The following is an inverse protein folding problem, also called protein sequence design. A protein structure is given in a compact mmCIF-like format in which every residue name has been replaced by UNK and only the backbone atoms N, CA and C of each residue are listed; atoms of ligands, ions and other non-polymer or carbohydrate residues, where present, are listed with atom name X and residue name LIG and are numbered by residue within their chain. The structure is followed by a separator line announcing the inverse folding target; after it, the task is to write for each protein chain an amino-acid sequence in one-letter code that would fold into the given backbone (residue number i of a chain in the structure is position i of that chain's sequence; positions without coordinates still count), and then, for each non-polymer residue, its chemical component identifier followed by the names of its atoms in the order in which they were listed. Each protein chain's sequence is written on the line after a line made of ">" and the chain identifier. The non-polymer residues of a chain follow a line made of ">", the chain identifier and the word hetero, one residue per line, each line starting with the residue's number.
data_IF_948777554565
#
_entry.id   IF_948777554565
#
_cell.length_a   1.000
_cell.length_b   1.000
_cell.length_c   1.000
_cell.angle_alpha   90.00
_cell.angle_beta   90.00
_cell.angle_gamma   90.00
#
_symmetry.space_group_name_H-M   'P 1'
#
loop_
_entity.id
_entity.type
_entity.pdbx_description
1 polymer ?
#
# COMPACT_ATOMS: atom_id res chain seq x y z
N UNK A 1 13.97 19.28 1.55
CA UNK A 1 15.81 19.39 1.08
C UNK A 1 16.54 20.09 2.23
N UNK A 2 16.68 21.32 2.42
CA UNK A 2 17.14 22.42 3.69
C UNK A 2 17.08 21.29 5.09
N UNK A 3 15.81 20.56 5.53
CA UNK A 3 16.22 20.19 7.02
C UNK A 3 16.36 18.91 6.79
N UNK A 4 16.45 17.99 5.72
CA UNK A 4 17.06 16.66 5.02
C UNK A 4 18.52 16.75 5.58
N UNK A 5 19.39 17.98 4.84
CA UNK A 5 20.34 18.19 4.89
C UNK A 5 20.97 18.73 6.62
N UNK A 6 20.34 18.89 7.02
CA UNK A 6 20.29 19.55 8.49
C UNK A 6 20.25 18.67 9.49
N UNK A 7 18.97 17.53 9.17
CA UNK A 7 19.48 16.58 9.77
C UNK A 7 20.44 15.41 9.47
N UNK A 8 21.11 15.05 8.44
CA UNK A 8 22.07 14.17 7.65
C UNK A 8 23.42 14.44 9.05
N UNK A 9 23.46 15.92 8.65
CA UNK A 9 24.40 16.54 9.91
C UNK A 9 24.81 15.97 11.01
N UNK A 10 23.73 16.02 11.53
CA UNK A 10 23.73 14.97 13.23
C UNK A 10 23.81 13.55 13.05
N UNK A 11 23.41 13.08 11.91
CA UNK A 11 23.50 11.54 11.72
C UNK A 11 24.93 11.14 11.54
N UNK A 12 25.55 11.94 10.33
CA UNK A 12 26.82 12.04 9.90
C UNK A 12 27.95 10.65 10.70
N UNK A 13 28.09 10.76 11.77
CA UNK A 13 29.01 9.94 13.01
C UNK A 13 28.45 8.61 12.58
N UNK A 14 26.70 8.23 12.68
CA UNK A 14 26.40 7.04 13.28
C UNK A 14 26.40 6.28 11.86
N UNK A 15 25.96 6.98 10.55
CA UNK A 15 25.85 6.76 9.14
C UNK A 15 27.52 6.15 8.93
N UNK A 16 28.35 6.59 9.04
CA UNK A 16 29.96 6.49 9.08
C UNK A 16 29.93 5.19 9.05
N UNK A 17 29.81 5.01 11.08
CA UNK A 17 30.01 3.82 11.69
C UNK A 17 29.73 2.73 10.94
N UNK A 18 28.12 3.19 10.77
CA UNK A 18 27.16 1.83 9.84
C UNK A 18 28.09 1.15 8.64
N UNK A 19 28.18 2.63 7.64
CA UNK A 19 29.00 2.34 6.60
C UNK A 19 30.75 1.25 6.72
N UNK A 20 31.12 1.91 7.67
CA UNK A 20 32.20 1.11 8.20
C UNK A 20 32.15 -0.63 8.56
N UNK A 21 31.20 -0.62 9.52
CA UNK A 21 30.93 -1.91 9.76
C UNK A 21 30.61 -2.98 8.96
N UNK A 22 29.38 -2.22 7.37
CA UNK A 22 28.93 -3.02 6.70
C UNK A 22 30.22 -3.68 5.76
N UNK A 23 31.23 -2.38 5.42
CA UNK A 23 32.33 -3.01 4.19
C UNK A 23 32.95 -3.52 4.78
N UNK A 24 33.74 -3.45 6.23
CA UNK A 24 33.99 -4.51 6.83
C UNK A 24 33.64 -6.30 6.88
N UNK A 25 32.27 -6.36 6.93
CA UNK A 25 30.99 -7.38 7.09
C UNK A 25 31.08 -7.92 5.32
N UNK A 26 31.24 -7.03 3.86
CA UNK A 26 31.08 -7.14 2.90
C UNK A 26 32.91 -8.03 2.76
N UNK A 27 33.77 -7.65 2.79
CA UNK A 27 35.12 -7.57 2.65
C UNK A 27 34.90 -9.15 3.35
N UNK A 28 34.75 -9.56 4.27
CA UNK A 28 34.60 -10.66 5.27
C UNK A 28 33.87 -11.40 4.63
N UNK A 29 32.54 -11.57 4.43
CA UNK A 29 31.82 -12.31 3.26
C UNK A 29 32.63 -12.93 2.11
N UNK A 30 33.16 -11.98 1.21
CA UNK A 30 34.04 -12.39 0.15
C UNK A 30 35.25 -13.32 0.53
N UNK A 31 35.72 -12.92 1.66
CA UNK A 31 37.03 -13.44 1.91
C UNK A 31 36.87 -14.89 2.28
N UNK A 32 35.58 -15.36 2.60
CA UNK A 32 35.19 -16.61 3.23
C UNK A 32 35.92 -17.75 2.54
N UNK A 33 35.30 -17.74 1.11
CA UNK A 33 36.23 -18.68 0.64
C UNK A 33 37.98 -18.75 0.03
N UNK A 34 38.10 -17.57 0.59
CA UNK A 34 39.82 -17.66 0.37
C UNK A 34 40.26 -17.20 -1.43
N UNK A 35 39.06 -17.08 -2.16
CA UNK A 35 39.36 -17.25 -3.76
C UNK A 35 38.36 -16.06 -4.34
N UNK A 36 38.94 -14.91 -4.20
CA UNK A 36 38.07 -13.54 -5.04
C UNK A 36 37.94 -14.08 -6.38
N UNK A 37 37.02 -13.78 -6.93
CA UNK A 37 36.82 -13.53 -8.29
C UNK A 37 36.34 -11.67 -8.54
N UNK A 38 36.04 -11.87 -9.99
CA UNK A 38 36.09 -10.34 -10.54
C UNK A 38 34.24 -9.66 -10.38
N UNK A 39 33.72 -10.73 -10.39
CA UNK A 39 32.25 -10.33 -10.02
C UNK A 39 31.58 -9.86 -8.67
N UNK A 40 33.04 -10.15 -7.19
CA UNK A 40 33.02 -9.91 -5.85
C UNK A 40 33.82 -8.76 -5.84
N UNK A 41 34.78 -8.42 -6.69
CA UNK A 41 35.32 -7.00 -7.04
C UNK A 41 34.62 -5.83 -7.49
N UNK A 42 34.26 -6.42 -8.55
CA UNK A 42 32.92 -5.01 -9.21
C UNK A 42 31.81 -5.40 -8.01
N UNK A 43 31.50 -5.60 -7.32
CA UNK A 43 30.25 -5.60 -6.37
C UNK A 43 30.82 -4.69 -5.20
N UNK A 44 31.83 -5.02 -4.46
CA UNK A 44 32.58 -4.29 -3.28
C UNK A 44 32.83 -2.34 -4.05
N UNK A 45 33.59 -2.62 -5.41
CA UNK A 45 33.53 -1.33 -6.29
C UNK A 45 32.08 -0.77 -6.04
N UNK A 46 31.25 -1.12 -6.44
CA UNK A 46 30.27 -0.54 -6.50
C UNK A 46 29.34 -0.21 -5.26
N UNK A 47 29.46 -1.14 -4.43
CA UNK A 47 29.27 -0.76 -2.98
C UNK A 47 30.14 0.36 -2.25
N UNK A 48 31.49 0.45 -2.63
CA UNK A 48 32.60 1.85 -2.53
C UNK A 48 31.84 3.01 -2.92
N UNK A 49 31.17 2.70 -4.04
CA UNK A 49 31.20 4.52 -5.14
C UNK A 49 29.76 5.04 -4.73
N UNK A 50 28.73 3.66 -4.00
CA UNK A 50 27.30 4.25 -3.15
C UNK A 50 27.79 5.29 -1.95
N UNK A 51 29.05 4.73 -1.54
CA UNK A 51 29.51 5.88 -0.38
C UNK A 51 30.33 6.82 -0.48
N UNK A 52 30.18 7.52 -1.85
CA UNK A 52 31.62 8.45 -2.17
C UNK A 52 31.23 9.64 -1.60
N UNK A 53 30.15 9.89 -1.03
CA UNK A 53 29.82 11.42 -0.38
C UNK A 53 30.64 11.42 0.97
N UNK A 54 31.26 10.05 1.36
CA UNK A 54 32.18 10.24 2.63
C UNK A 54 33.85 9.86 2.07
N UNK A 55 33.91 10.05 0.98
CA UNK A 55 35.51 10.05 0.22
C UNK A 55 36.49 10.78 1.04
N UNK A 56 35.66 12.30 1.89
CA UNK A 56 36.65 12.97 2.23
C UNK A 56 36.91 12.85 3.64
N UNK A 57 36.28 11.72 4.76
CA UNK A 57 36.27 10.99 5.47
C UNK A 57 37.06 9.73 6.12
N UNK A 58 37.31 10.02 6.91
CA UNK A 58 38.46 9.03 7.09
C UNK A 58 37.36 7.34 7.93
N UNK A 59 37.36 6.48 7.71
CA UNK A 59 38.80 6.14 7.02
C UNK A 59 38.51 5.91 5.28
N UNK A 60 37.31 6.60 4.71
CA UNK A 60 37.09 5.68 3.13
C UNK A 60 37.97 6.64 2.45
N UNK A 61 38.53 7.76 2.85
CA UNK A 61 39.41 8.58 2.41
C UNK A 61 40.77 7.72 1.62
N UNK A 62 40.80 6.74 2.70
CA UNK A 62 41.99 5.98 2.53
C UNK A 62 41.44 4.53 1.77
N UNK A 63 40.58 3.87 1.86
CA UNK A 63 39.98 2.79 1.66
C UNK A 63 39.24 2.85 0.28
N UNK A 64 38.37 3.86 -0.47
CA UNK A 64 37.85 4.12 -1.31
C UNK A 64 39.17 4.47 -3.00
N UNK A 65 39.83 5.32 -2.85
CA UNK A 65 40.90 4.98 -3.26
C UNK A 65 42.06 3.74 -3.89
N UNK A 66 41.87 3.20 -2.56
CA UNK A 66 42.63 1.42 -2.10
C UNK A 66 41.86 0.95 -3.61
N UNK A 67 40.72 0.52 -3.10
CA UNK A 67 39.65 -0.59 -3.82
C UNK A 67 39.65 0.29 -4.99
N UNK A 68 39.62 1.61 -5.68
CA UNK A 68 39.57 1.79 -7.48
C UNK A 68 41.13 1.47 -7.31
N UNK A 69 42.23 1.30 -6.91
CA UNK A 69 43.44 1.13 -7.30
C UNK A 69 43.70 -0.40 -7.48
N UNK A 70 43.03 -1.15 -6.81
CA UNK A 70 42.98 -2.32 -6.82
C UNK A 70 42.09 -3.04 -8.08
N UNK A 71 41.23 -2.29 -8.41
CA UNK A 71 39.91 -2.63 -9.52
C UNK A 71 40.83 -2.43 -10.93
N UNK A 72 41.71 -1.10 -10.89
CA UNK A 72 42.47 -1.15 -11.80
C UNK A 72 43.63 -1.87 -11.82
N UNK A 73 44.27 -2.61 -11.41
CA UNK A 73 45.59 -3.12 -11.50
C UNK A 73 44.73 -4.52 -11.76
N UNK A 74 43.75 -5.14 -11.05
CA UNK A 74 43.47 -6.06 -11.50
C UNK A 74 43.56 -7.62 -10.68
N UNK A 75 44.13 -7.13 -9.35
CA UNK A 75 44.66 -8.61 -8.66
C UNK A 75 43.99 -8.16 -7.07
N UNK A 76 43.58 -8.41 -6.61
CA UNK A 76 42.88 -8.82 -5.40
C UNK A 76 44.01 -9.82 -4.73
N UNK A 77 45.02 -9.73 -3.90
CA UNK A 77 45.42 -10.68 -3.81
C UNK A 77 45.22 -10.84 -1.95
N UNK A 78 46.03 -11.98 -1.26
CA UNK A 78 44.85 -12.09 0.35
C UNK A 78 45.76 -10.47 1.31
N UNK A 79 46.57 -10.56 0.87
CA UNK A 79 47.11 -8.81 1.50
C UNK A 79 46.30 -7.85 1.11
N UNK A 80 46.12 -7.82 0.33
CA UNK A 80 45.17 -6.16 -0.34
C UNK A 80 43.62 -6.86 0.69
N UNK A 81 42.87 -7.52 0.84
CA UNK A 81 42.30 -7.58 1.80
C UNK A 81 42.36 -7.14 3.25
N UNK A 82 43.27 -8.04 3.83
CA UNK A 82 44.35 -7.68 4.79
C UNK A 82 44.31 -6.35 5.04
N UNK A 83 44.96 -5.60 4.20
CA UNK A 83 45.15 -3.88 4.35
C UNK A 83 43.83 -2.91 4.71
N UNK A 84 42.58 -3.53 3.63
CA UNK A 84 41.61 -3.05 4.23
C UNK A 84 40.67 -3.02 5.19
N UNK A 85 41.04 -4.78 5.78
CA UNK A 85 40.18 -4.85 7.11
C UNK A 85 41.07 -4.21 8.34
N UNK A 86 42.65 -3.78 7.91
CA UNK A 86 43.46 -3.15 8.86
C UNK A 86 43.03 -1.54 8.88
N UNK A 87 42.50 -1.14 7.73
CA UNK A 87 41.88 0.01 7.60
C UNK A 87 40.28 0.19 8.77
N UNK A 88 39.32 -0.37 8.58
CA UNK A 88 38.26 -0.67 8.85
C UNK A 88 38.67 -1.23 10.49
N UNK A 89 39.65 -1.57 11.37
CA UNK A 89 39.94 -2.24 12.35
C UNK A 89 40.13 -0.90 12.98
N UNK A 90 41.47 -0.20 12.81
CA UNK A 90 42.54 0.63 12.95
C UNK A 90 41.13 2.22 13.28
N UNK A 91 40.03 2.29 12.70
CA UNK A 91 39.27 3.17 12.49
C UNK A 91 37.87 3.01 13.27
N UNK A 92 37.61 1.69 13.61
CA UNK A 92 36.30 0.85 14.28
C UNK A 92 36.60 1.20 16.20
N UNK A 93 38.03 1.26 16.15
CA UNK A 93 37.98 1.56 17.70
C UNK A 93 38.05 3.56 18.70
N UNK A 94 37.93 3.80 17.48
CA UNK A 94 37.86 5.34 17.44
C UNK A 94 36.53 5.76 17.60
N UNK A 95 35.57 4.94 17.44
CA UNK A 95 34.10 5.62 17.43
C UNK A 95 33.09 4.33 17.93
N UNK A 96 32.65 4.94 19.24
CA UNK A 96 31.94 4.69 20.05
C UNK A 96 31.32 2.86 20.46
N UNK A 97 31.84 3.01 21.30
CA UNK A 97 32.48 1.11 21.81
C UNK A 97 30.95 1.04 23.04
N UNK A 98 29.59 1.60 22.35
CA UNK A 98 28.28 1.84 23.29
C UNK A 98 27.55 0.92 23.26
N UNK A 99 27.83 -0.12 21.82
CA UNK A 99 26.29 -0.97 21.21
C UNK A 99 27.02 -2.10 20.36
N UNK A 100 28.03 -3.02 20.87
CA UNK A 100 28.42 -4.10 20.12
C UNK A 100 27.47 -4.80 19.70
N UNK A 101 25.93 -5.21 19.76
CA UNK A 101 25.12 -5.79 19.19
C UNK A 101 24.95 -4.87 18.14
N UNK A 102 24.74 -3.93 18.23
CA UNK A 102 24.38 -3.27 17.14
C UNK A 102 25.49 -3.24 15.64
N UNK A 103 26.92 -2.90 16.29
CA UNK A 103 27.85 -3.42 15.47
C UNK A 103 27.88 -5.09 14.30
N UNK A 104 28.16 -5.67 14.90
CA UNK A 104 27.69 -7.29 15.18
C UNK A 104 26.68 -7.43 14.00
N UNK A 105 25.25 -7.10 14.20
CA UNK A 105 24.61 -6.91 13.04
C UNK A 105 24.67 -5.99 11.65
N UNK A 106 24.85 -4.77 12.35
CA UNK A 106 26.04 -4.15 10.83
C UNK A 106 26.75 -5.27 10.07
N UNK A 107 27.48 -5.63 10.37
CA UNK A 107 28.81 -6.87 10.08
C UNK A 107 27.89 -8.24 9.45
N UNK A 108 27.03 -8.32 10.12
CA UNK A 108 26.60 -9.75 9.79
C UNK A 108 25.85 -9.17 8.29
N UNK A 109 25.17 -8.12 8.16
CA UNK A 109 24.66 -7.64 6.75
C UNK A 109 25.55 -7.67 5.71
N UNK A 110 27.01 -6.69 6.18
CA UNK A 110 27.66 -7.06 4.91
C UNK A 110 28.48 -8.11 4.70
N UNK A 111 28.51 -9.46 5.95
CA UNK A 111 29.07 -10.33 5.53
C UNK A 111 27.90 -11.31 4.24
N UNK A 112 27.03 -11.18 5.16
CA UNK A 112 26.05 -11.38 4.09
C UNK A 112 25.47 -11.17 2.26
N UNK A 113 26.11 -9.69 2.49
CA UNK A 113 26.25 -9.11 0.93
C UNK A 113 27.75 -9.52 0.34
N UNK A 114 28.21 -9.81 0.83
CA UNK A 114 29.59 -10.53 0.42
C UNK A 114 29.17 -11.32 -0.35
N UNK A 115 28.73 -12.78 0.47
CA UNK A 115 28.33 -13.87 0.20
C UNK A 115 27.56 -13.91 -0.94
N UNK A 116 26.71 -13.13 -1.15
CA UNK A 116 26.23 -13.43 -2.13
C UNK A 116 26.89 -12.42 -3.49
N UNK A 117 27.49 -11.91 -3.25
CA UNK A 117 28.13 -10.92 -4.24
C UNK A 117 28.82 -11.63 -5.63
N UNK A 118 28.80 -12.48 -5.67
CA UNK A 118 29.06 -13.32 -6.88
C UNK A 118 27.90 -14.40 -7.24
N UNK A 119 27.14 -14.05 -6.73
CA UNK A 119 25.79 -14.75 -6.74
C UNK A 119 25.93 -16.52 -6.60
N UNK A 120 27.19 -17.06 -5.97
CA UNK A 120 27.52 -18.43 -6.01
C UNK A 120 27.76 -18.54 -4.34
N UNK A 121 26.81 -18.93 -3.95
CA UNK A 121 27.17 -19.63 -2.44
C UNK A 121 28.02 -21.04 -2.36
N UNK A 122 29.19 -21.09 -1.67
CA UNK A 122 29.90 -22.58 -1.43
C UNK A 122 30.19 -22.87 -0.11
N UNK A 123 30.90 -24.05 -0.12
CA UNK A 123 30.90 -25.17 1.19
C UNK A 123 31.82 -24.25 1.76
N UNK A 124 32.47 -23.46 1.59
CA UNK A 124 33.23 -22.94 2.92
C UNK A 124 32.73 -21.27 3.26
N UNK A 125 32.12 -20.98 2.49
CA UNK A 125 30.97 -19.55 2.62
C UNK A 125 30.35 -20.06 4.12
N UNK A 126 29.44 -20.88 4.05
CA UNK A 126 28.35 -21.47 5.04
C UNK A 126 29.13 -22.26 6.26
N UNK A 127 30.06 -22.33 5.86
CA UNK A 127 30.70 -23.05 7.32
C UNK A 127 31.73 -21.73 7.82
N UNK A 128 31.91 -20.81 7.14
CA UNK A 128 32.75 -19.60 8.24
C UNK A 128 32.08 -18.87 8.48
N UNK A 129 30.86 -18.79 7.74
CA UNK A 129 29.41 -18.03 8.03
C UNK A 129 28.86 -18.88 9.59
N UNK A 130 28.70 -19.71 9.68
CA UNK A 130 28.35 -21.16 11.37
C UNK A 130 29.70 -20.54 11.89
N UNK A 131 30.94 -20.48 11.61
CA UNK A 131 31.62 -20.13 12.69
C UNK A 131 31.87 -18.62 13.17
N UNK A 132 31.13 -17.80 12.39
CA UNK A 132 31.05 -16.11 12.55
C UNK A 132 30.20 -16.26 13.62
N UNK A 133 29.16 -16.68 13.35
CA UNK A 133 27.37 -17.38 13.90
C UNK A 133 27.83 -17.70 15.54
N UNK A 134 28.16 -18.55 15.52
CA UNK A 134 28.56 -19.56 16.37
C UNK A 134 29.82 -18.34 17.92
N UNK A 135 30.14 -17.67 17.15
CA UNK A 135 31.61 -17.13 17.93
C UNK A 135 30.66 -15.66 18.75
N UNK A 136 29.85 -14.94 18.27
CA UNK A 136 29.02 -14.09 18.46
C UNK A 136 27.61 -14.20 19.36
N UNK A 137 27.81 -15.66 20.17
CA UNK A 137 26.30 -15.54 20.83
C UNK A 137 25.60 -14.75 21.72
N UNK A 138 26.44 -13.61 21.76
CA UNK A 138 25.89 -12.05 22.66
C UNK A 138 24.86 -11.13 21.44
N UNK A 139 24.80 -12.19 20.63
CA UNK A 139 23.56 -11.55 18.94
C UNK A 139 22.57 -12.54 19.72
N UNK A 140 22.12 -13.62 20.49
CA UNK A 140 21.30 -14.71 20.90
C UNK A 140 19.68 -13.95 21.62
N UNK A 141 18.77 -13.98 20.45
CA UNK A 141 17.50 -13.62 20.88
C UNK A 141 17.62 -12.19 19.80
N UNK A 142 18.68 -11.69 18.91
CA UNK A 142 18.25 -10.51 17.92
C UNK A 142 18.38 -11.03 16.91
N UNK A 143 17.57 -9.96 16.17
CA UNK A 143 17.01 -10.32 14.84
C UNK A 143 17.80 -9.92 13.77
N UNK A 144 18.34 -10.55 12.42
CA UNK A 144 18.17 -11.34 12.22
C UNK A 144 18.81 -12.83 12.65
N UNK A 145 19.71 -12.24 13.60
CA UNK A 145 21.01 -13.79 13.85
C UNK A 145 20.49 -14.64 14.27
N UNK A 146 19.46 -14.55 14.90
CA UNK A 146 19.05 -16.02 15.26
C UNK A 146 18.55 -17.39 14.24
N UNK A 147 17.77 -16.54 13.19
CA UNK A 147 16.93 -16.74 11.96
C UNK A 147 18.13 -17.42 11.35
N UNK A 148 19.17 -16.72 10.91
CA UNK A 148 20.01 -17.07 9.98
C UNK A 148 20.37 -18.41 10.84
N UNK A 149 21.25 -18.29 11.74
CA UNK A 149 22.00 -19.17 12.25
C UNK A 149 20.94 -20.55 12.53
N UNK A 150 19.98 -20.32 12.59
CA UNK A 150 19.27 -21.40 12.72
C UNK A 150 19.24 -22.11 11.66
N UNK A 151 19.24 -21.43 10.36
CA UNK A 151 19.25 -22.15 9.00
C UNK A 151 20.88 -22.62 8.47
N UNK A 152 21.23 -21.88 8.76
CA UNK A 152 23.34 -22.26 8.53
C UNK A 152 23.03 -23.56 9.61
N UNK A 153 22.42 -23.75 10.47
CA UNK A 153 23.00 -25.12 11.68
C UNK A 153 21.82 -26.45 11.05
N UNK A 154 20.72 -25.69 9.95
CA UNK A 154 19.82 -26.83 9.32
C UNK A 154 20.60 -27.16 8.06
N UNK A 155 21.18 -26.50 7.49
CA UNK A 155 21.98 -26.53 5.96
C UNK A 155 23.38 -27.52 6.22
N UNK A 156 24.12 -27.04 7.52
CA UNK A 156 25.07 -27.88 8.04
C UNK A 156 25.10 -29.55 8.69
N UNK A 157 24.00 -30.01 9.03
CA UNK A 157 23.50 -30.89 9.38
C UNK A 157 24.55 -32.25 9.31
N UNK A 158 24.97 -32.19 7.81
CA UNK A 158 25.57 -33.05 7.65
C UNK A 158 27.06 -32.43 7.03
N UNK A 159 27.49 -31.49 7.45
CA UNK A 159 28.96 -31.22 6.98
C UNK A 159 28.99 -30.72 5.81
N UNK A 160 27.82 -31.02 4.63
CA UNK A 160 28.17 -30.49 3.20
C UNK A 160 26.90 -29.85 3.21
N UNK A 161 27.06 -29.12 2.02
CA UNK A 161 25.80 -28.50 1.81
C UNK A 161 25.49 -28.61 0.37
N UNK A 162 24.07 -29.11 -0.37
CA UNK A 162 23.70 -29.29 -1.49
C UNK A 162 23.34 -28.00 -2.22
N UNK A 163 23.15 -27.96 -3.40
CA UNK A 163 22.90 -27.08 -4.87
C UNK A 163 21.80 -26.77 -4.07
N UNK A 164 20.54 -27.43 -3.38
CA UNK A 164 19.39 -26.96 -2.88
C UNK A 164 18.91 -26.54 -1.57
N UNK A 165 20.19 -26.89 -1.07
CA UNK A 165 20.39 -26.35 0.56
C UNK A 165 20.50 -24.84 0.27
N UNK A 166 21.90 -24.47 -0.92
CA UNK A 166 22.40 -22.98 -1.02
C UNK A 166 21.23 -22.44 -1.46
N UNK A 167 20.75 -22.72 -2.47
CA UNK A 167 19.26 -21.75 -3.33
C UNK A 167 18.48 -21.59 -2.39
N UNK A 168 18.17 -22.42 -1.01
CA UNK A 168 17.72 -22.09 -0.09
C UNK A 168 18.02 -20.89 1.02
N UNK A 169 19.14 -21.15 1.31
CA UNK A 169 19.67 -20.37 2.32
C UNK A 169 20.01 -18.78 1.63
N UNK A 170 20.18 -19.15 -0.13
CA UNK A 170 20.40 -17.57 -0.86
C UNK A 170 18.68 -17.03 -0.66
N UNK A 171 17.45 -17.75 -0.75
CA UNK A 171 16.61 -17.34 -1.10
C UNK A 171 15.97 -16.67 0.60
N UNK A 172 16.60 -17.01 1.60
CA UNK A 172 16.59 -16.42 3.25
C UNK A 172 17.63 -14.57 2.91
N UNK A 173 18.66 -15.46 2.82
CA UNK A 173 20.03 -14.32 2.69
C UNK A 173 19.67 -12.93 1.94
N UNK A 174 18.87 -12.85 0.90
CA UNK A 174 18.03 -12.58 -0.44
C UNK A 174 17.00 -11.52 0.91
N UNK A 175 16.89 -11.78 1.73
CA UNK A 175 15.95 -10.80 2.52
C UNK A 175 16.89 -9.80 3.13
N UNK A 176 17.89 -10.00 3.66
CA UNK A 176 18.68 -8.90 4.34
C UNK A 176 19.76 -7.89 3.89
N UNK A 177 19.48 -7.79 2.34
CA UNK A 177 21.13 -7.22 1.34
C UNK A 177 20.09 -6.60 0.23
N UNK A 178 20.42 -5.52 -0.06
CA UNK A 178 19.99 -4.46 -1.01
C UNK A 178 20.25 -4.61 -2.22
N UNK A 179 19.70 -4.89 -3.13
CA UNK A 179 19.77 -5.83 -4.61
C UNK A 179 19.14 -4.59 -5.45
N UNK A 180 18.58 -2.90 -5.16
CA UNK A 180 18.07 -2.31 -6.41
C UNK A 180 19.61 -1.51 -6.64
N UNK A 181 20.68 -1.25 -6.00
CA UNK A 181 21.89 -0.94 -6.29
C UNK A 181 23.16 -2.03 -6.26
N UNK A 182 22.61 -3.60 -6.84
CA UNK A 182 23.73 -4.14 -6.72
C UNK A 182 23.86 -4.49 -8.32
N UNK A 183 25.50 -4.61 -8.58
CA UNK A 183 25.39 -4.98 -9.56
C UNK A 183 25.27 -6.31 -10.14
N UNK A 184 25.38 -7.59 -9.34
CA UNK A 184 25.54 -8.57 -9.28
C UNK A 184 23.78 -9.58 -8.96
N UNK A 185 23.61 -8.87 -7.63
CA UNK A 185 22.14 -9.57 -7.17
C UNK A 185 21.24 -9.10 -8.23
N UNK A 186 20.11 -10.25 -8.31
CA UNK A 186 19.35 -9.72 -9.07
C UNK A 186 17.83 -9.67 -8.28
N UNK A 187 16.84 -8.70 -7.89
CA UNK A 187 15.94 -8.97 -7.30
C UNK A 187 15.06 -9.94 -8.03
N UNK A 188 14.67 -9.92 -8.67
CA UNK A 188 13.82 -10.71 -9.74
C UNK A 188 14.47 -12.43 -9.61
N UNK A 189 15.22 -12.84 -9.66
CA UNK A 189 16.05 -13.99 -8.82
C UNK A 189 15.46 -14.33 -7.60
N UNK A 190 15.78 -13.54 -6.89
CA UNK A 190 15.56 -13.57 -5.25
C UNK A 190 14.05 -13.69 -4.68
N UNK A 191 13.35 -13.24 -5.63
CA UNK A 191 11.77 -12.89 -5.32
C UNK A 191 11.55 -14.51 -5.90
N UNK A 192 11.48 -15.04 -6.95
CA UNK A 192 11.42 -16.10 -7.66
C UNK A 192 11.91 -17.50 -6.35
N UNK A 193 13.30 -17.26 -6.24
CA UNK A 193 13.41 -18.16 -5.29
C UNK A 193 13.03 -17.93 -3.84
N UNK A 194 12.55 -16.82 -3.32
CA UNK A 194 11.50 -16.71 -2.03
C UNK A 194 10.31 -17.42 -2.24
N UNK A 195 9.63 -17.12 -3.29
CA UNK A 195 8.59 -18.13 -4.00
C UNK A 195 8.84 -19.64 -4.14
N UNK A 196 9.65 -19.70 -4.64
CA UNK A 196 9.92 -21.80 -4.26
C UNK A 196 10.18 -22.23 -3.34
N UNK A 197 11.03 -21.78 -2.38
CA UNK A 197 11.09 -22.36 -0.93
C UNK A 197 10.35 -21.54 -0.11
N UNK A 198 9.27 -21.33 -0.42
CA UNK A 198 8.24 -20.74 1.05
C UNK A 198 9.23 -19.88 1.58
N UNK A 199 10.39 -19.31 1.53
CA UNK A 199 10.93 -18.30 2.60
C UNK A 199 9.90 -16.98 2.66
N UNK A 200 9.02 -17.17 4.14
CA UNK A 200 8.60 -16.10 4.40
C UNK A 200 8.92 -14.64 4.95
N UNK A 201 9.08 -13.49 4.09
CA UNK A 201 9.46 -12.19 4.68
C UNK A 201 8.77 -12.23 6.47
N UNK A 202 9.24 -11.16 6.95
CA UNK A 202 8.59 -10.88 8.22
C UNK A 202 7.03 -10.45 8.33
N UNK A 203 7.10 -9.20 7.17
CA UNK A 203 5.58 -9.04 6.41
C UNK A 203 4.44 -10.39 6.10
N UNK A 204 3.50 -10.04 6.94
CA UNK A 204 2.63 -10.78 6.41
C UNK A 204 2.36 -10.42 5.56
N UNK A 205 2.07 -11.75 4.05
CA UNK A 205 1.40 -11.60 3.00
C UNK A 205 0.02 -11.56 2.54
N UNK A 206 -0.43 -10.60 2.26
CA UNK A 206 -1.60 -10.59 1.96
C UNK A 206 -2.64 -10.09 3.03
N UNK A 207 -1.78 -9.45 4.27
CA UNK A 207 -2.46 -9.20 5.68
C UNK A 207 -3.99 -9.08 5.69
N UNK A 208 -5.31 -9.77 6.32
CA UNK A 208 -6.43 -9.37 6.45
C UNK A 208 -6.40 -7.64 7.48
N UNK A 209 -6.39 -6.84 7.18
CA UNK A 209 -6.12 -5.76 8.32
C UNK A 209 -7.48 -5.31 8.36
N UNK A 210 -7.59 -5.30 10.02
CA UNK A 210 -8.78 -5.21 10.75
C UNK A 210 -8.61 -3.67 11.48
N UNK A 211 -8.95 -2.57 11.05
CA UNK A 211 -8.50 -1.27 11.82
C UNK A 211 -9.16 -1.00 13.19
N UNK A 212 -10.37 -1.14 13.28
CA UNK A 212 -11.54 -0.85 14.43
C UNK A 212 -10.74 -2.32 15.61
N UNK A 213 -10.65 -1.39 16.51
CA UNK A 213 -10.08 -1.62 18.00
C UNK A 213 -8.96 -2.62 18.01
N UNK A 214 -8.27 -2.11 16.79
CA UNK A 214 -7.16 -2.99 16.84
C UNK A 214 -6.02 -1.79 17.15
N UNK A 215 -4.52 -2.52 17.93
CA UNK A 215 -3.35 -1.48 18.32
C UNK A 215 -2.13 -1.37 17.38
N UNK A 216 -2.47 -0.22 16.47
CA UNK A 216 -1.13 0.15 15.60
C UNK A 216 -0.05 0.52 16.12
N UNK A 217 1.41 0.36 15.59
CA UNK A 217 2.52 1.23 15.54
C UNK A 217 3.08 1.25 14.41
N UNK A 218 3.95 2.45 14.37
CA UNK A 218 3.96 3.15 12.70
C UNK A 218 5.58 2.99 12.72
N UNK A 219 6.75 2.43 11.93
CA UNK A 219 7.91 2.62 12.10
C UNK A 219 8.44 2.69 10.52
N UNK A 220 9.60 3.92 10.06
CA UNK A 220 9.90 4.29 8.89
C UNK A 220 9.19 5.81 8.32
N UNK A 221 9.59 5.98 7.54
CA UNK A 221 9.18 7.62 6.96
C UNK A 221 8.03 6.96 5.73
N UNK A 222 6.51 7.60 5.62
CA UNK A 222 5.25 7.12 4.87
C UNK A 222 5.94 7.66 3.66
N UNK A 223 5.48 7.45 2.75
CA UNK A 223 5.59 7.89 1.15
C UNK A 223 4.55 8.71 1.29
N UNK A 224 2.87 8.42 1.84
CA UNK A 224 1.78 9.29 1.48
C UNK A 224 1.54 10.14 2.67
N UNK A 225 1.71 10.49 3.73
CA UNK A 225 1.66 10.63 4.93
C UNK A 225 2.53 10.95 6.03
N UNK A 226 2.81 12.17 6.89
CA UNK A 226 3.69 12.33 7.95
C UNK A 226 2.98 11.26 9.11
N UNK A 227 3.61 10.91 10.12
CA UNK A 227 2.98 9.84 11.21
C UNK A 227 1.82 10.20 12.19
N UNK A 228 2.18 11.72 12.70
CA UNK A 228 1.36 12.41 12.65
C UNK A 228 -0.48 11.81 12.06
N UNK A 229 -0.21 12.60 11.16
CA UNK A 229 -1.55 12.00 10.30
C UNK A 229 -1.90 10.55 9.60
N UNK A 230 -0.86 9.45 9.78
CA UNK A 230 -1.25 8.10 10.16
C UNK A 230 -1.81 7.96 11.32
N UNK A 231 -1.77 8.29 12.69
CA UNK A 231 -1.77 8.03 13.60
C UNK A 231 -3.47 8.51 13.92
N UNK A 232 -4.03 10.06 13.41
CA UNK A 232 -5.28 10.23 13.28
C UNK A 232 -5.83 9.65 12.52
N UNK A 233 -5.65 9.51 11.64
CA UNK A 233 -6.33 8.50 10.16
C UNK A 233 -6.64 7.06 10.73
N UNK A 234 -6.02 6.68 11.97
CA UNK A 234 -6.56 5.12 12.41
C UNK A 234 -7.21 5.35 13.59
N UNK A 235 -6.96 6.68 14.42
CA UNK A 235 -7.89 6.62 15.02
C UNK A 235 -8.84 7.14 14.69
N UNK A 236 -9.47 8.04 13.90
CA UNK A 236 -10.78 8.27 13.18
C UNK A 236 -11.32 6.41 12.83
N UNK A 237 -11.17 5.62 12.62
CA UNK A 237 -11.23 4.83 12.13
C UNK A 237 -11.61 3.46 13.57
N UNK A 238 -11.58 3.68 14.48
CA UNK A 238 -12.01 3.27 15.41
C UNK A 238 -10.35 2.38 16.44
N UNK A 239 -9.35 2.52 15.42
CA UNK A 239 -8.01 2.02 16.20
C UNK A 239 -7.35 2.70 17.06
N UNK A 240 -6.32 2.31 17.47
CA UNK A 240 -5.43 2.54 18.29
C UNK A 240 -4.67 3.13 17.94
N UNK A 241 -2.91 4.15 18.11
CA UNK A 241 -2.55 4.59 17.84
C UNK A 241 -1.14 4.70 19.01
N UNK A 242 -0.11 3.94 18.79
CA UNK A 242 1.11 3.77 19.80
C UNK A 242 2.49 4.03 19.26
N UNK A 243 3.05 4.72 19.51
CA UNK A 243 4.29 5.04 18.79
C UNK A 243 5.55 4.33 19.42
N UNK A 244 5.34 3.23 20.21
CA UNK A 244 6.25 2.32 20.64
C UNK A 244 5.53 0.97 20.31
N UNK A 245 6.21 -0.12 20.05
CA UNK A 245 5.41 -1.56 20.10
C UNK A 245 5.34 -2.17 21.71
N UNK A 246 4.27 -2.53 21.88
CA UNK A 246 3.91 -2.90 23.27
C UNK A 246 3.36 -4.19 23.09
N UNK A 247 3.15 -4.85 24.28
CA UNK A 247 2.32 -6.59 24.06
C UNK A 247 0.95 -6.41 24.00
N UNK A 248 0.23 -5.06 23.35
CA UNK A 248 -1.02 -5.02 23.25
C UNK A 248 -1.10 -4.86 21.41
N UNK A 249 -0.22 -4.65 21.07
CA UNK A 249 0.21 -4.03 19.43
C UNK A 249 -0.17 -5.43 18.50
N UNK A 250 -1.14 -5.03 17.87
CA UNK A 250 -1.63 -6.37 16.79
C UNK A 250 -0.76 -5.61 15.65
N UNK A 251 -0.60 -4.43 15.45
CA UNK A 251 0.21 -4.44 13.90
C UNK A 251 0.82 -3.74 14.01
N UNK A 252 2.26 -3.93 13.51
CA UNK A 252 3.04 -3.23 12.99
C UNK A 252 3.65 -2.36 11.57
N UNK A 253 2.99 -1.52 11.10
CA UNK A 253 2.79 -0.42 9.73
C UNK A 253 4.36 -0.44 9.61
N UNK A 254 5.28 -0.49 8.43
CA UNK A 254 6.61 -0.90 8.17
C UNK A 254 6.62 0.38 6.70
N UNK A 255 6.88 1.46 6.87
CA UNK A 255 6.73 2.89 5.70
C UNK A 255 7.89 2.81 5.12
N UNK A 256 7.75 3.10 3.67
CA UNK A 256 8.61 2.61 2.37
C UNK A 256 9.18 3.71 2.21
N UNK A 257 9.31 4.68 2.43
CA UNK A 257 10.13 6.04 2.34
C UNK A 257 11.57 6.35 2.94
N UNK A 258 12.54 6.48 2.80
CA UNK A 258 13.77 6.97 3.16
C UNK A 258 14.64 5.70 3.82
N UNK A 259 15.63 6.14 2.62
CA UNK A 259 16.77 4.72 2.59
C UNK A 259 16.26 3.34 1.82
N UNK A 260 16.73 3.44 0.17
CA UNK A 260 16.13 1.66 -0.13
C UNK A 260 16.96 0.71 0.69
N UNK A 261 17.24 0.43 2.56
CA UNK A 261 17.16 -0.42 2.79
C UNK A 261 16.16 -1.09 3.08
N UNK A 262 14.87 -0.42 3.16
CA UNK A 262 13.58 -1.15 3.60
C UNK A 262 12.90 -2.43 3.14
N UNK A 263 12.99 -2.72 2.01
CA UNK A 263 12.88 -3.52 1.18
C UNK A 263 13.65 -4.75 1.53
N UNK A 264 14.28 -4.54 2.85
CA UNK A 264 15.87 -5.54 2.83
C UNK A 264 15.87 -5.95 4.29
N UNK A 265 14.38 -5.82 5.08
CA UNK A 265 14.88 -6.14 6.72
C UNK A 265 15.99 -5.67 7.41
N UNK A 266 16.36 -4.35 6.60
CA UNK A 266 17.49 -3.37 8.27
C UNK A 266 16.71 -3.20 9.23
N UNK A 267 15.90 -4.39 10.06
CA UNK A 267 14.93 -3.73 11.06
C UNK A 267 15.58 -3.01 11.98
N UNK A 268 14.93 -1.32 12.33
CA UNK A 268 15.03 -0.87 13.50
C UNK A 268 14.37 -1.11 14.85
N UNK A 269 14.96 -0.80 15.59
CA UNK A 269 15.10 -1.30 17.17
C UNK A 269 13.07 -1.58 17.58
N UNK A 270 12.18 -1.21 16.80
CA UNK A 270 10.79 -1.45 16.77
C UNK A 270 10.60 -2.80 16.20
N UNK A 271 11.14 -2.97 14.74
CA UNK A 271 10.91 -4.53 13.93
C UNK A 271 11.25 -5.69 15.23
N UNK A 272 12.90 -5.26 15.67
CA UNK A 272 13.30 -6.35 16.41
C UNK A 272 12.08 -6.90 17.49
N UNK A 273 12.25 -5.74 18.42
CA UNK A 273 10.83 -5.93 19.57
C UNK A 273 9.71 -6.45 19.20
N UNK A 274 9.33 -6.00 17.65
CA UNK A 274 7.63 -7.07 17.44
C UNK A 274 7.90 -8.59 17.28
N UNK A 275 9.39 -8.95 16.48
CA UNK A 275 9.90 -10.14 16.43
C UNK A 275 10.08 -11.14 17.74
N UNK A 276 10.42 -10.04 18.76
CA UNK A 276 11.05 -10.63 20.18
C UNK A 276 9.67 -10.96 20.70
N UNK A 277 8.71 -9.93 20.35
CA UNK A 277 7.11 -10.53 21.17
C UNK A 277 6.57 -11.53 20.57
N UNK A 278 6.82 -11.74 19.26
CA UNK A 278 6.05 -12.64 18.12
C UNK A 278 6.53 -14.32 19.26
N UNK A 279 7.61 -14.35 19.13
CA UNK A 279 8.69 -15.33 19.41
C UNK A 279 8.12 -15.45 21.05
N UNK A 280 7.60 -14.72 21.77
CA UNK A 280 7.00 -14.58 23.38
C UNK A 280 5.80 -14.91 23.01
N UNK A 281 5.05 -15.29 21.68
CA UNK A 281 4.13 -15.82 21.64
C UNK A 281 2.69 -14.65 21.94
N UNK A 282 3.04 -13.50 21.38
CA UNK A 282 2.30 -12.20 21.02
C UNK A 282 1.87 -12.49 19.72
N UNK A 283 0.52 -11.86 19.52
CA UNK A 283 0.07 -11.85 17.82
C UNK A 283 -0.09 -10.54 17.93
N UNK A 284 1.17 -10.11 17.10
CA UNK A 284 1.68 -9.23 16.32
C UNK A 284 1.78 -9.09 14.85
N UNK A 285 1.61 -8.68 14.00
CA UNK A 285 1.50 -8.84 12.73
C UNK A 285 2.48 -7.67 12.08
N UNK A 286 3.27 -7.77 11.01
CA UNK A 286 4.10 -6.62 10.58
C UNK A 286 3.55 -6.51 9.17
N UNK A 287 3.37 -5.25 8.93
CA UNK A 287 2.25 -4.99 7.62
C UNK A 287 2.75 -4.37 6.70
N UNK A 288 3.06 -4.25 5.50
CA UNK A 288 3.37 -2.71 4.92
C UNK A 288 2.90 -1.79 4.37
N UNK A 289 3.42 -0.65 4.11
CA UNK A 289 2.07 0.59 4.17
C UNK A 289 1.43 0.33 3.23
N UNK A 290 2.21 -0.47 2.06
CA UNK A 290 0.93 -0.32 0.95
C UNK A 290 -0.22 -1.12 0.95
N UNK A 291 0.09 -2.50 1.69
CA UNK A 291 -1.33 -3.01 2.33
C UNK A 291 -2.32 -2.38 2.99
N UNK A 292 -1.27 -1.73 4.06
CA UNK A 292 -2.42 -0.79 4.86
C UNK A 292 -2.80 0.08 4.40
N UNK A 293 -2.80 0.73 3.08
CA UNK A 293 -3.42 1.97 2.43
C UNK A 293 -4.38 1.06 1.39
N UNK A 294 -4.16 0.05 0.86
CA UNK A 294 -5.22 -0.70 -0.14
C UNK A 294 -6.26 -1.17 1.19
N UNK A 295 -5.80 -1.60 2.23
CA UNK A 295 -7.08 -2.00 3.27
C UNK A 295 -7.55 -0.59 3.74
N UNK A 296 -7.28 0.65 3.90
CA UNK A 296 -7.17 2.00 4.40
C UNK A 296 -8.38 2.19 3.13
N UNK A 297 -7.72 2.41 1.56
CA UNK A 297 -8.85 2.98 0.87
C UNK A 297 -10.24 2.31 0.42
N UNK A 298 -9.61 0.71 0.11
CA UNK A 298 -11.14 -0.05 -0.20
C UNK A 298 -12.10 0.10 0.87
N UNK A 299 -11.83 0.37 2.48
CA UNK A 299 -13.48 0.30 3.15
C UNK A 299 -14.03 1.13 3.26
N UNK A 300 -13.38 2.23 2.80
CA UNK A 300 -14.06 4.15 2.00
C UNK A 300 -14.98 3.51 0.82
N UNK A 301 -14.59 2.79 -0.15
CA UNK A 301 -15.17 2.65 -1.46
C UNK A 301 -16.66 1.57 -0.90
N UNK A 302 -16.63 0.16 -0.15
CA UNK A 302 -17.54 -0.49 0.36
C UNK A 302 -18.07 0.48 0.79
N UNK A 303 -17.96 1.69 2.25
CA UNK A 303 -18.77 2.22 2.63
C UNK A 303 -19.69 3.25 1.39
N UNK A 304 -19.40 3.71 1.19
CA UNK A 304 -20.16 4.04 -0.43
C UNK A 304 -21.12 3.83 -1.31
N UNK A 305 -20.69 2.71 -1.59
CA UNK A 305 -20.92 1.64 -2.12
C UNK A 305 -22.63 1.03 -1.13
N UNK A 306 -22.52 0.44 0.01
CA UNK A 306 -23.49 0.36 0.80
C UNK A 306 -24.53 1.43 0.81
N UNK A 307 -23.65 2.38 1.02
CA UNK A 307 -24.87 4.04 1.55
C UNK A 307 -25.68 4.03 -0.16
N UNK A 308 -24.91 4.46 -1.08
CA UNK A 308 -25.70 4.11 -2.61
C UNK A 308 -26.52 3.20 -2.87
N UNK A 309 -26.57 1.96 -2.39
CA UNK A 309 -27.75 1.06 -2.57
C UNK A 309 -29.01 1.36 -1.37
N UNK A 310 -28.99 1.43 -0.13
CA UNK A 310 -29.61 2.03 0.35
C UNK A 310 -30.65 3.42 0.12
N UNK A 311 -30.03 4.26 -0.26
CA UNK A 311 -30.54 5.75 -1.07
C UNK A 311 -31.47 4.98 -2.69
N UNK A 312 -31.01 4.26 -3.41
CA UNK A 312 -31.17 3.71 -4.12
C UNK A 312 -32.52 3.01 -3.87
N UNK A 313 -32.38 2.02 -2.99
CA UNK A 313 -34.20 1.41 -2.32
C UNK A 313 -34.74 2.07 -2.23
N UNK A 314 -34.44 3.43 -0.72
CA UNK A 314 -35.59 4.11 -0.97
C UNK A 314 -35.90 4.97 -2.20
N UNK A 315 -35.25 5.39 -2.94
CA UNK A 315 -35.73 6.30 -4.25
C UNK A 315 -36.83 4.92 -5.23
N UNK A 316 -36.01 3.75 -5.29
CA UNK A 316 -37.54 2.91 -5.60
C UNK A 316 -38.50 2.72 -5.25
N UNK A 317 -38.28 2.80 -3.87
CA UNK A 317 -39.81 2.14 -2.98
C UNK A 317 -40.35 4.01 -3.58
N UNK A 318 -40.09 5.37 -2.86
CA UNK A 318 -40.95 6.34 -3.20
C UNK A 318 -41.52 6.33 -4.66
N UNK A 319 -40.66 5.79 -5.77
CA UNK A 319 -40.91 5.42 -7.51
C UNK A 319 -42.21 4.72 -7.65
N UNK A 320 -42.53 3.43 -6.88
CA UNK A 320 -43.58 2.41 -7.02
C UNK A 320 -44.75 3.01 -6.30
N UNK A 321 -44.43 3.96 -4.84
CA UNK A 321 -45.57 4.63 -4.41
C UNK A 321 -46.41 5.73 -5.35
N UNK A 322 -45.62 6.41 -5.56
CA UNK A 322 -46.72 7.12 -7.12
C UNK A 322 -47.06 6.39 -7.95
N UNK A 323 -46.45 5.60 -8.66
CA UNK A 323 -47.37 4.79 -9.30
C UNK A 323 -46.49 3.04 -9.64
N UNK A 324 -46.92 2.37 -9.12
CA UNK A 324 -47.15 1.33 -9.07
C UNK A 324 -46.55 0.46 -10.68
N UNK A 325 -46.97 0.76 -11.36
CA UNK A 325 -46.41 0.70 -12.81
C UNK A 325 -45.26 1.09 -13.40
N UNK A 326 -44.57 1.63 -12.55
CA UNK A 326 -42.99 2.09 -12.70
C UNK A 326 -41.94 0.68 -13.09
N UNK A 327 -41.26 0.80 -13.66
CA UNK A 327 -40.43 -0.38 -13.78
C UNK A 327 -39.04 -0.02 -12.99
N UNK A 328 -38.95 -0.35 -11.77
CA UNK A 328 -37.79 -0.11 -10.88
C UNK A 328 -36.44 -1.13 -10.90
N UNK A 329 -36.42 -1.70 -12.34
CA UNK A 329 -35.30 -2.43 -12.21
C UNK A 329 -34.76 -1.64 -13.45
N UNK A 330 -34.95 -0.17 -13.55
CA UNK A 330 -34.23 0.51 -14.31
C UNK A 330 -33.44 1.99 -13.59
N UNK A 331 -33.61 1.14 -12.52
CA UNK A 331 -32.76 1.76 -10.84
C UNK A 331 -32.16 1.33 -10.61
N UNK A 332 -30.95 1.31 -11.06
CA UNK A 332 -29.88 1.03 -10.29
C UNK A 332 -28.59 1.52 -9.76
N UNK A 333 -27.53 0.96 -8.85
CA UNK A 333 -26.17 1.57 -8.59
C UNK A 333 -25.36 1.25 -9.53
N UNK A 334 -24.64 1.77 -10.00
CA UNK A 334 -23.15 1.27 -10.74
C UNK A 334 -21.66 1.86 -10.19
N UNK A 335 -20.96 0.92 -9.89
CA UNK A 335 -19.65 1.47 -10.04
C UNK A 335 -18.81 1.37 -11.31
N UNK A 336 -18.19 2.68 -11.58
CA UNK A 336 -17.21 3.47 -12.24
C UNK A 336 -15.82 3.08 -12.19
N UNK A 337 -15.27 2.03 -12.18
CA UNK A 337 -14.06 1.60 -11.99
C UNK A 337 -13.14 2.25 -12.94
N UNK A 338 -13.09 3.16 -13.97
CA UNK A 338 -12.40 4.10 -14.74
C UNK A 338 -12.60 5.10 -14.43
N UNK A 339 -13.04 6.03 -13.83
CA UNK A 339 -13.11 7.61 -13.69
C UNK A 339 -13.25 7.86 -11.88
N UNK A 340 -12.88 9.06 -11.38
CA UNK A 340 -13.32 9.30 -10.05
C UNK A 340 -14.90 9.61 -9.67
N UNK A 341 -15.60 8.01 -9.69
CA UNK A 341 -16.96 8.06 -9.77
C UNK A 341 -17.35 6.78 -8.68
N UNK A 342 -16.90 6.79 -7.80
CA UNK A 342 -17.82 6.04 -6.57
C UNK A 342 -19.18 6.29 -7.01
N UNK A 343 -19.84 4.48 -6.34
CA UNK A 343 -21.61 4.05 -6.10
C UNK A 343 -21.92 5.50 -7.31
N UNK A 344 -22.27 5.47 -8.29
CA UNK A 344 -23.13 6.70 -8.99
C UNK A 344 -24.66 5.67 -9.02
N UNK A 345 -26.04 6.28 -8.55
CA UNK A 345 -27.41 5.74 -8.71
C UNK A 345 -27.93 6.20 -10.06
N UNK A 346 -28.12 5.41 -11.10
CA UNK A 346 -28.53 5.61 -12.54
C UNK A 346 -29.97 5.45 -12.52
N UNK A 347 -30.61 5.98 -13.87
CA UNK A 347 -31.88 5.71 -13.97
C UNK A 347 -32.32 5.88 -15.49
N UNK A 348 -32.19 4.49 -16.39
CA UNK A 348 -32.20 4.37 -17.58
C UNK A 348 -30.72 4.90 -18.34
N UNK A 349 -29.84 4.09 -17.19
CA UNK A 349 -28.37 4.07 -17.79
C UNK A 349 -27.62 5.56 -17.30
N UNK A 350 -28.68 6.19 -17.01
CA UNK A 350 -28.43 7.95 -16.99
C UNK A 350 -28.00 8.67 -15.91
N UNK A 351 -26.59 9.00 -14.94
CA UNK A 351 -26.22 8.79 -13.83
C UNK A 351 -27.25 10.31 -13.04
N UNK A 352 -27.68 9.92 -12.49
CA UNK A 352 -28.32 10.79 -11.84
C UNK A 352 -27.85 11.55 -10.07
N UNK A 353 -27.47 10.50 -9.78
CA UNK A 353 -26.85 11.04 -8.59
C UNK A 353 -25.86 10.50 -7.74
N UNK A 354 -24.45 10.23 -6.90
CA UNK A 354 -23.60 9.68 -6.93
C UNK A 354 -23.00 9.96 -4.94
N UNK A 355 -22.91 8.99 -4.13
CA UNK A 355 -22.57 9.38 -3.11
C UNK A 355 -21.22 9.03 -2.82
N UNK A 356 -20.55 10.11 -2.64
CA UNK A 356 -19.20 9.77 -2.06
C UNK A 356 -18.39 10.73 -0.98
N UNK A 357 -17.32 10.42 -0.12
CA UNK A 357 -16.73 11.11 0.77
C UNK A 357 -16.17 9.69 1.68
N UNK A 358 -15.30 10.46 2.07
CA UNK A 358 -14.59 9.79 3.57
C UNK A 358 -14.89 9.98 4.81
N UNK A 359 -14.65 10.95 5.35
CA UNK A 359 -15.09 11.48 7.04
C UNK A 359 -16.89 11.86 6.97
N UNK A 360 -17.29 12.39 6.17
CA UNK A 360 -18.74 13.44 5.34
C UNK A 360 -19.00 12.76 4.19
N UNK A 361 -20.04 11.98 4.07
CA UNK A 361 -20.57 11.65 2.80
C UNK A 361 -21.75 12.20 2.35
N UNK A 362 -21.51 12.58 0.85
CA UNK A 362 -22.24 13.55 0.12
C UNK A 362 -22.91 12.99 -0.86
N UNK A 363 -24.30 13.50 -0.83
CA UNK A 363 -24.96 13.44 -2.18
C UNK A 363 -24.37 14.11 -3.21
N UNK A 364 -23.91 13.74 -4.63
CA UNK A 364 -23.85 14.79 -5.62
C UNK A 364 -24.90 14.46 -6.58
N UNK A 365 -25.28 15.28 -7.04
CA UNK A 365 -26.72 15.77 -8.16
C UNK A 365 -26.27 15.88 -9.00
N UNK A 366 -26.62 15.79 -9.90
CA UNK A 366 -26.50 15.94 -11.59
C UNK A 366 -26.94 17.20 -12.38
N UNK A 367 -25.75 18.23 -13.22
CA UNK A 367 -26.40 19.15 -13.47
C UNK A 367 -27.90 19.30 -14.05
N UNK A 368 -28.01 18.42 -14.94
CA UNK A 368 -29.65 18.27 -15.09
C UNK A 368 -30.67 18.07 -14.83
N UNK A 369 -30.97 17.58 -13.46
CA UNK A 369 -31.69 17.86 -12.59
C UNK A 369 -31.94 18.44 -11.35
N UNK A 370 -30.72 19.30 -11.03
CA UNK A 370 -30.32 20.10 -9.81
C UNK A 370 -31.22 21.26 -9.69
N UNK A 371 -32.36 21.92 -10.93
CA UNK A 371 -33.51 22.69 -10.77
C UNK A 371 -34.68 22.01 -10.33
N UNK A 372 -34.64 20.98 -10.10
CA UNK A 372 -35.52 19.83 -9.20
C UNK A 372 -35.47 19.90 -8.12
N UNK A 373 -34.18 20.24 -7.28
CA UNK A 373 -33.83 20.29 -5.84
C UNK A 373 -33.68 21.52 -5.77
N UNK A 374 -33.78 22.25 -5.70
CA UNK A 374 -33.59 24.11 -5.81
C UNK A 374 -33.96 24.20 -4.31
N UNK A 375 -34.78 23.50 -3.44
CA UNK A 375 -35.03 23.86 -1.94
C UNK A 375 -33.44 23.41 -0.84
N UNK A 376 -32.69 22.83 -2.12
CA UNK A 376 -31.86 22.32 -1.09
C UNK A 376 -30.06 23.21 -1.44
N UNK A 377 -29.81 23.20 -0.12
CA UNK A 377 -28.34 23.99 0.30
C UNK A 377 -27.56 23.25 -0.95
N UNK A 378 -27.16 23.23 -2.22
CA UNK A 378 -26.27 22.50 -3.16
C UNK A 378 -25.20 23.36 -3.05
N UNK A 379 -23.84 22.51 -3.00
CA UNK A 379 -22.55 23.61 -2.95
C UNK A 379 -21.82 23.25 -4.17
N UNK A 380 -21.51 24.36 -4.78
CA UNK A 380 -20.71 24.17 -6.11
C UNK A 380 -19.19 23.41 -5.80
N UNK A 381 -18.65 22.96 -6.67
CA UNK A 381 -17.77 22.35 -7.21
C UNK A 381 -16.65 22.99 -8.32
N UNK A 382 -15.13 22.61 -8.22
CA UNK A 382 -14.37 23.48 -9.03
C UNK A 382 -14.33 22.15 -10.65
N UNK A 383 -14.41 21.26 -10.01
CA UNK A 383 -13.73 20.13 -10.93
C UNK A 383 -14.74 19.46 -11.82
N UNK A 384 -16.26 19.67 -10.95
CA UNK A 384 -17.20 19.08 -11.92
C UNK A 384 -18.90 19.83 -12.01
N UNK A 385 -19.42 19.92 -13.01
CA UNK A 385 -20.92 20.75 -13.01
C UNK A 385 -21.87 19.97 -11.67
N UNK A 386 -21.53 18.76 -11.16
CA UNK A 386 -22.37 18.12 -10.46
C UNK A 386 -22.05 19.30 -9.27
N UNK A 387 -23.34 19.38 -7.80
CA UNK A 387 -23.23 19.77 -7.05
C UNK A 387 -23.80 18.47 -5.79
N UNK A 388 -23.05 19.51 -4.56
CA UNK A 388 -22.69 18.12 -3.22
C UNK A 388 -23.79 19.27 -2.49
N UNK A 389 -24.27 18.45 -1.71
CA UNK A 389 -24.60 17.81 -0.12
C UNK A 389 -24.62 16.93 0.79
N UNK A 390 -24.71 17.68 1.86
CA UNK A 390 -23.94 16.45 3.28
C UNK A 390 -25.25 15.60 2.97
N UNK A 391 -25.35 13.95 2.88
CA UNK A 391 -26.10 13.34 2.54
C UNK A 391 -26.71 12.67 4.04
N UNK A 392 -26.35 13.27 5.14
CA UNK A 392 -26.35 13.51 6.44
C UNK A 392 -28.02 14.33 6.70
N UNK A 393 -27.70 15.26 5.44
CA UNK A 393 -28.89 16.87 6.07
C UNK A 393 -29.64 16.28 4.74
N UNK A 394 -30.14 15.68 4.11
CA UNK A 394 -31.06 15.18 2.89
C UNK A 394 -31.83 14.25 3.60
N UNK A 395 -33.31 14.85 3.64
CA UNK A 395 -34.24 13.33 3.69
C UNK A 395 -34.79 13.66 2.47
N UNK A 396 -34.59 12.67 1.44
CA UNK A 396 -34.80 12.33 -0.18
C UNK A 396 -36.48 11.90 -0.20
N UNK A 397 -36.98 11.50 1.08
CA UNK A 397 -38.75 11.01 1.05
C UNK A 397 -39.49 13.07 0.58
N UNK A 398 -39.00 13.87 0.97
CA UNK A 398 -39.60 15.37 0.80
C UNK A 398 -39.24 15.85 -0.99
N UNK A 399 -38.84 14.88 -1.19
CA UNK A 399 -38.60 14.97 -2.95
C UNK A 399 -39.37 14.20 -3.86
N UNK A 400 -40.14 13.05 -3.32
CA UNK A 400 -40.79 12.06 -4.40
C UNK A 400 -41.21 12.52 -5.53
N UNK A 401 -42.20 13.51 -5.65
CA UNK A 401 -42.68 14.71 -6.93
C UNK A 401 -41.69 14.82 -7.61
N UNK A 402 -40.36 15.20 -7.31
CA UNK A 402 -39.09 15.13 -7.85
C UNK A 402 -38.22 14.20 -9.22
N UNK A 403 -38.01 13.17 -7.74
CA UNK A 403 -37.84 12.19 -8.16
C UNK A 403 -38.62 11.52 -9.47
N UNK A 404 -39.68 11.55 -9.15
CA UNK A 404 -40.86 10.97 -10.26
C UNK A 404 -40.36 11.68 -11.67
N UNK A 405 -40.52 13.02 -11.82
CA UNK A 405 -40.04 13.94 -12.55
C UNK A 405 -38.45 13.64 -13.45
N UNK A 406 -37.76 13.01 -12.21
CA UNK A 406 -36.00 12.72 -12.74
C UNK A 406 -36.27 11.39 -13.78
N UNK A 407 -37.56 10.01 -12.88
CA UNK A 407 -37.34 9.32 -13.45
C UNK A 407 -38.25 9.20 -15.03
N UNK A 408 -39.26 9.94 -15.27
CA UNK A 408 -40.27 10.32 -16.64
C UNK A 408 -39.47 10.82 -17.30
N UNK A 409 -38.61 11.99 -16.62
CA UNK A 409 -37.59 13.03 -18.01
C UNK A 409 -36.64 12.00 -18.26
N UNK A 410 -36.02 10.50 -18.03
CA UNK A 410 -34.66 9.67 -17.98
C UNK A 410 -35.43 8.67 -18.99
N UNK A 411 -36.78 8.22 -18.62
CA UNK A 411 -37.36 7.29 -18.93
C UNK A 411 -37.62 7.75 -20.89
N UNK A 412 -38.49 9.45 -21.19
CA UNK A 412 -38.84 10.09 -21.90
C UNK A 412 -37.62 10.04 -23.03
N UNK A 413 -36.06 10.15 -22.42
CA UNK A 413 -35.13 10.51 -23.32
C UNK A 413 -34.43 8.99 -23.99
N UNK A 414 -35.30 8.03 -23.14
CA UNK A 414 -34.07 6.36 -23.57
C UNK A 414 -35.46 5.92 -24.52
N UNK A 415 -36.64 6.55 -24.58
CA UNK A 415 -37.75 6.31 -25.24
C UNK A 415 -38.23 6.44 -26.60
N UNK A 416 -38.79 6.33 -27.31
CA UNK A 416 -38.87 7.11 -28.85
C UNK A 416 -40.46 7.67 -28.41
N UNK A 417 -40.39 9.09 -28.51
CA UNK A 417 -41.92 9.68 -27.93
C UNK A 417 -43.32 10.10 -29.00
N UNK A 418 -43.97 9.86 -28.68
CA UNK A 418 -45.16 9.82 -29.42
C UNK A 418 -46.39 10.35 -28.63
N UNK A 419 -47.67 11.14 -29.43
CA UNK A 419 -48.36 12.23 -28.74
C UNK A 419 -48.95 11.28 -28.14
N UNK A 420 -50.15 10.73 -28.15
CA UNK A 420 -50.74 9.79 -27.64
C UNK A 420 -51.35 8.56 -28.30
N UNK A 421 -51.51 7.29 -27.44
CA UNK A 421 -51.95 6.53 -27.48
C UNK A 421 -53.41 5.95 -27.85
N UNK A 422 -54.13 4.83 -28.84
CA UNK A 422 -55.12 5.13 -28.92
C UNK A 422 -56.52 5.36 -27.75
N UNK A 423 -55.83 4.89 -26.61
CA UNK A 423 -56.38 4.98 -25.15
C UNK A 423 -56.98 6.39 -24.55
N UNK A 424 -56.28 7.68 -25.33
CA UNK A 424 -56.34 8.78 -24.70
C UNK A 424 -57.77 9.50 -24.24
N UNK A 425 -58.54 9.30 -24.99
CA UNK A 425 -59.96 9.48 -24.58
C UNK A 425 -60.48 8.68 -23.07
N UNK A 426 -60.17 7.01 -22.84
CA UNK A 426 -60.05 6.63 -21.40
C UNK A 426 -59.67 7.12 -20.28
N UNK A 427 -58.34 7.45 -21.04
CA UNK A 427 -57.50 8.39 -19.75
C UNK A 427 -57.57 9.70 -19.43
N UNK A 428 -58.54 10.44 -20.29
CA UNK A 428 -59.14 11.48 -19.87
C UNK A 428 -60.35 11.69 -18.84
N UNK A 429 -61.19 10.76 -19.22
CA UNK A 429 -62.63 10.65 -18.79
C UNK A 429 -61.85 10.10 -17.16
N UNK A 430 -60.81 9.33 -17.15
CA UNK A 430 -60.36 8.90 -15.72
C UNK A 430 -59.27 9.86 -15.07
N UNK A 431 -58.86 10.95 -15.59
CA UNK A 431 -58.19 11.59 -15.06
C UNK A 431 -56.63 11.19 -14.61
N UNK A 432 -56.50 9.97 -14.96
CA UNK A 432 -55.12 9.21 -14.84
C UNK A 432 -54.78 8.39 -16.42
N UNK A 433 -53.53 8.30 -16.34
CA UNK A 433 -53.50 7.61 -17.54
C UNK A 433 -53.60 6.03 -17.34
N UNK A 434 -54.27 5.04 -18.21
CA UNK A 434 -54.82 3.46 -18.22
C UNK A 434 -53.74 2.93 -19.24
N UNK A 435 -52.70 3.15 -19.81
CA UNK A 435 -52.17 2.53 -20.91
C UNK A 435 -51.31 1.20 -19.61
N UNK A 436 -51.47 -0.29 -19.97
CA UNK A 436 -51.01 -1.18 -19.23
C UNK A 436 -49.61 -1.42 -19.39
N UNK A 437 -49.09 -0.98 -20.39
CA UNK A 437 -47.55 -1.53 -21.45
C UNK A 437 -47.30 -0.69 -20.48
N UNK A 438 -45.83 -0.54 -19.80
CA UNK A 438 -44.68 0.68 -19.64
C UNK A 438 -44.14 1.45 -20.31
N UNK A 439 -43.67 0.45 -21.57
CA UNK A 439 -42.91 1.29 -22.73
C UNK A 439 -44.10 1.91 -23.75
N UNK A 440 -44.73 1.53 -23.78
CA UNK A 440 -45.83 3.02 -24.49
C UNK A 440 -46.27 4.25 -23.17
N UNK A 441 -46.65 3.16 -22.12
CA UNK A 441 -46.69 4.71 -21.37
C UNK A 441 -45.84 5.41 -21.07
N UNK A 442 -44.66 4.96 -21.20
CA UNK A 442 -43.56 5.93 -20.75
C UNK A 442 -43.05 6.87 -21.70
N UNK A 443 -43.42 6.33 -22.77
CA UNK A 443 -43.12 7.26 -24.25
C UNK A 443 -44.04 8.46 -24.70
N UNK A 444 -45.69 8.26 -23.66
CA UNK A 444 -46.71 9.16 -24.26
C UNK A 444 -46.84 10.47 -23.79
N UNK A 445 -46.52 11.34 -24.61
CA UNK A 445 -46.60 13.32 -24.19
C UNK A 445 -47.68 13.28 -23.42
N UNK A 446 -49.10 12.96 -24.03
CA UNK A 446 -50.48 12.83 -23.03
C UNK A 446 -50.48 12.81 -21.32
N UNK A 447 -49.45 11.91 -21.42
CA UNK A 447 -49.73 11.01 -19.86
C UNK A 447 -49.04 12.48 -18.96
N UNK A 448 -48.38 12.83 -19.26
CA UNK A 448 -47.76 14.35 -18.52
C UNK A 448 -48.29 15.30 -18.28
N UNK A 449 -49.12 15.64 -19.42
CA UNK A 449 -50.32 16.70 -19.78
C UNK A 449 -51.43 16.34 -18.55
N UNK A 450 -52.16 14.68 -19.05
CA UNK A 450 -52.78 14.76 -17.51
C UNK A 450 -52.23 14.82 -15.85
N UNK A 451 -50.96 14.54 -15.87
CA UNK A 451 -50.39 14.73 -14.03
C UNK A 451 -50.03 16.50 -14.10
N UNK A 452 -50.08 17.05 -14.94
CA UNK A 452 -49.86 18.22 -14.97
C UNK A 452 -51.37 19.13 -15.08
N UNK A 453 -52.40 18.15 -14.87
CA UNK A 453 -54.10 18.94 -15.08
C UNK A 453 -54.71 19.25 -16.50
N UNK A 454 -53.89 19.04 -17.09
CA UNK A 454 -53.47 19.54 -18.54
C UNK A 454 -54.57 18.41 -19.60
N UNK A 455 -55.61 18.77 -19.78
CA UNK A 455 -56.53 17.72 -20.42
C UNK A 455 -57.15 18.12 -21.70
N UNK A 456 -56.51 17.89 -22.51
CA UNK A 456 -56.99 17.97 -23.98
C UNK A 456 -57.97 17.19 -24.54
N UNK A 457 -58.32 15.84 -24.33
CA UNK A 457 -59.66 14.71 -25.17
C UNK A 457 -61.06 14.62 -24.20
N UNK A 458 -61.75 14.32 -24.98
CA UNK A 458 -63.19 13.89 -23.71
C UNK A 458 -64.10 15.22 -23.17
N UNK A 459 -65.31 14.69 -22.63
CA UNK A 459 -65.59 15.64 -21.39
C UNK A 459 -64.56 16.73 -20.34
N UNK A 460 -64.09 15.86 -20.09
CA UNK A 460 -63.05 16.64 -18.79
C UNK A 460 -62.15 17.55 -19.66
N UNK A 461 -62.00 18.06 -20.51
CA UNK A 461 -61.02 19.09 -21.89
C UNK A 461 -60.95 20.36 -20.60
N UNK A 462 -59.78 20.49 -20.49
CA UNK A 462 -59.69 22.33 -19.92
C UNK A 462 -59.05 22.69 -21.05
N UNK A 463 -59.82 23.79 -21.14
CA UNK A 463 -59.07 24.99 -22.10
C UNK A 463 -58.28 25.96 -21.78
#
# INVERSE_FOLDING_TARGET
>A
MKELEDYRMFCTKAELQKALNTLHGIITGIAFDKSINIQEISELANWCNLQRDYIKQPPFNKIIPYVEEILANGELSRETYGNILGYCEQYADNLDSQNIETHDIQELHGIIHGILSDNVINDHEVKNLYHWLKDRKNLTGTYPYDEIYCVVCEVLEDWSVSEEETLRLKALLGNFVDTRNSMNISQVEIEHLQEKYAVDGICAREPEISIKGKTFCFTGTSSRAKRDEIAEMITERGGHFNNNVTKKTDFLIVGNEGNPCWMFNCYGRKVEKAVSLRKAGNRIMIVNELDFWDTYDSADEDENETEAQLLCEKIKKLILQADEGYDVSKICVKGYKNRDTDAAITMFDKPCFSVKGKQTVYLYIASAIQRRFSSLDLQKMATTPWKRIELSKVDITQFQDALVDVYEKCWLDSSEQFGCCSRYLQCSDNLKCIQPDPELKGGCQYRQNLRKGRIFYGKNKTI
#
